data_IF_024922414284
#
_entry.id   IF_024922414284
#
_cell.length_a   1.000
_cell.length_b   1.000
_cell.length_c   1.000
_cell.angle_alpha   90.00
_cell.angle_beta   90.00
_cell.angle_gamma   90.00
#
_symmetry.space_group_name_H-M   'P 1'
#
loop_
_entity.id
_entity.type
_entity.pdbx_description
1 polymer ?
2 non-polymer ?
3 water ?
#
# COMPACT_ATOMS: atom_id res chain seq x y z
N UNK A 1 -0.80 13.43 -13.22
CA UNK A 1 -2.24 13.61 -13.08
C UNK A 1 -2.54 13.47 -11.60
N UNK A 2 -3.72 13.93 -11.23
CA UNK A 2 -4.20 13.71 -9.88
C UNK A 2 -5.05 12.47 -10.01
N UNK A 3 -5.04 11.68 -8.98
CA UNK A 3 -5.79 10.45 -8.96
C UNK A 3 -6.59 10.48 -7.68
N UNK A 4 -7.89 10.24 -7.77
CA UNK A 4 -8.63 10.10 -6.53
C UNK A 4 -8.70 8.61 -6.19
N UNK A 5 -9.18 8.28 -5.01
CA UNK A 5 -8.99 6.91 -4.54
C UNK A 5 -10.25 6.07 -4.46
N UNK A 6 -11.24 6.48 -5.26
CA UNK A 6 -12.50 5.72 -5.27
C UNK A 6 -12.34 4.44 -6.02
N UNK A 7 -11.32 4.37 -6.88
CA UNK A 7 -10.95 3.13 -7.54
C UNK A 7 -9.49 2.88 -7.30
N UNK A 8 -9.05 1.63 -7.49
CA UNK A 8 -7.61 1.36 -7.30
C UNK A 8 -6.77 2.20 -8.24
N UNK A 9 -5.68 2.76 -7.73
CA UNK A 9 -4.85 3.63 -8.59
C UNK A 9 -3.90 2.80 -9.46
N UNK A 10 -4.45 2.32 -10.55
CA UNK A 10 -3.69 1.49 -11.47
C UNK A 10 -3.04 2.30 -12.56
N UNK A 11 -1.86 1.88 -12.98
CA UNK A 11 -1.17 2.59 -14.05
C UNK A 11 -0.57 1.56 -15.01
N UNK A 12 -0.31 1.93 -16.27
CA UNK A 12 0.45 1.05 -17.17
C UNK A 12 1.95 1.28 -17.04
N UNK A 13 2.65 0.16 -16.93
CA UNK A 13 4.11 0.19 -16.98
C UNK A 13 4.63 -0.58 -18.17
N UNK A 14 5.78 -0.16 -18.65
CA UNK A 14 6.50 -0.99 -19.60
C UNK A 14 7.84 -1.33 -18.97
N UNK A 15 8.13 -2.62 -18.97
CA UNK A 15 9.31 -3.12 -18.31
C UNK A 15 9.75 -4.35 -19.02
N UNK A 16 11.04 -4.38 -19.31
CA UNK A 16 11.53 -5.62 -19.93
C UNK A 16 10.89 -6.02 -21.25
N UNK A 17 10.52 -4.96 -21.98
CA UNK A 17 9.80 -5.10 -23.24
C UNK A 17 8.33 -5.40 -23.13
N UNK A 18 7.83 -5.54 -21.91
CA UNK A 18 6.47 -6.03 -21.74
C UNK A 18 5.63 -4.96 -21.07
N UNK A 19 4.34 -5.01 -21.40
CA UNK A 19 3.39 -4.02 -20.90
C UNK A 19 2.60 -4.64 -19.77
N UNK A 20 2.55 -3.97 -18.63
CA UNK A 20 1.78 -4.47 -17.49
C UNK A 20 1.01 -3.36 -16.83
N UNK A 21 0.16 -3.75 -15.90
CA UNK A 21 -0.62 -2.79 -15.14
C UNK A 21 -0.15 -2.99 -13.71
N UNK A 22 -0.15 -1.92 -12.93
CA UNK A 22 0.46 -1.95 -11.61
C UNK A 22 -0.25 -0.96 -10.71
N UNK A 23 -0.21 -1.21 -9.44
CA UNK A 23 -0.90 -0.34 -8.51
C UNK A 23 0.11 0.64 -7.91
N UNK A 24 -0.26 1.90 -7.87
CA UNK A 24 0.59 2.87 -7.18
C UNK A 24 0.37 2.78 -5.69
N UNK A 25 1.40 2.32 -4.98
CA UNK A 25 1.20 1.90 -3.59
C UNK A 25 2.06 2.67 -2.60
N UNK A 26 1.47 3.69 -1.97
CA UNK A 26 2.25 4.48 -1.03
C UNK A 26 2.68 3.76 0.24
N UNK A 27 2.04 2.62 0.54
CA UNK A 27 2.43 1.89 1.76
C UNK A 27 3.61 0.89 1.62
N UNK A 28 4.08 0.70 0.37
CA UNK A 28 5.05 -0.32 0.07
C UNK A 28 6.38 0.36 -0.01
N UNK A 29 7.36 -0.18 0.69
CA UNK A 29 8.65 0.48 0.53
C UNK A 29 9.30 0.19 -0.81
N UNK A 30 9.09 -1.04 -1.27
CA UNK A 30 9.78 -1.58 -2.45
C UNK A 30 8.77 -1.88 -3.50
N UNK A 31 9.24 -2.02 -4.72
CA UNK A 31 8.39 -2.42 -5.85
C UNK A 31 8.46 -3.92 -6.05
N UNK A 32 7.31 -4.56 -6.24
CA UNK A 32 7.20 -6.02 -6.29
C UNK A 32 6.27 -6.39 -7.44
N UNK A 33 6.81 -7.17 -8.36
CA UNK A 33 6.08 -7.53 -9.57
C UNK A 33 5.90 -9.03 -9.58
N UNK A 34 4.79 -9.43 -10.20
CA UNK A 34 4.58 -10.86 -10.43
C UNK A 34 5.72 -11.42 -11.29
N UNK A 35 5.85 -12.73 -11.28
CA UNK A 35 6.84 -13.44 -12.06
C UNK A 35 6.89 -13.06 -13.52
N UNK A 36 8.09 -12.74 -13.96
CA UNK A 36 8.23 -12.36 -15.34
C UNK A 36 9.67 -12.51 -15.77
N UNK A 37 9.85 -12.50 -17.10
CA UNK A 37 11.17 -12.59 -17.71
C UNK A 37 11.86 -11.27 -17.70
N UNK A 38 12.80 -11.17 -16.77
CA UNK A 38 13.82 -10.13 -16.86
C UNK A 38 15.14 -10.79 -17.23
N UNK A 39 15.97 -10.10 -18.02
CA UNK A 39 17.31 -10.64 -18.17
C UNK A 39 18.13 -10.23 -16.96
N UNK A 40 19.24 -10.93 -16.79
CA UNK A 40 20.24 -10.40 -15.90
C UNK A 40 20.48 -11.28 -14.71
N UNK A 41 21.23 -10.66 -13.82
CA UNK A 41 21.60 -11.33 -12.58
C UNK A 41 20.66 -10.85 -11.51
N UNK A 42 20.41 -11.74 -10.57
CA UNK A 42 19.49 -11.39 -9.51
C UNK A 42 19.97 -12.01 -8.24
N UNK A 43 19.38 -11.56 -7.16
CA UNK A 43 19.71 -12.06 -5.82
C UNK A 43 18.43 -12.52 -5.13
N UNK A 44 18.50 -13.59 -4.31
CA UNK A 44 17.35 -13.90 -3.47
C UNK A 44 17.11 -12.79 -2.44
N UNK A 45 15.85 -12.54 -2.13
CA UNK A 45 15.54 -11.64 -1.01
C UNK A 45 14.24 -12.13 -0.40
N UNK A 46 14.00 -11.79 0.86
CA UNK A 46 12.68 -12.12 1.38
C UNK A 46 12.08 -10.84 1.87
N UNK A 47 10.80 -10.68 1.61
CA UNK A 47 10.19 -9.46 2.09
C UNK A 47 8.97 -9.85 2.85
N UNK A 48 8.49 -8.95 3.67
CA UNK A 48 7.28 -9.28 4.41
C UNK A 48 6.10 -8.46 3.96
N UNK A 49 4.93 -8.95 4.31
CA UNK A 49 3.72 -8.20 4.02
C UNK A 49 2.64 -8.59 4.98
N UNK A 50 1.43 -8.19 4.66
CA UNK A 50 0.34 -8.76 5.44
C UNK A 50 0.18 -10.17 4.96
N UNK A 51 0.39 -11.08 5.88
CA UNK A 51 0.15 -12.45 5.48
C UNK A 51 1.38 -13.28 5.68
N UNK A 52 2.51 -12.62 5.72
CA UNK A 52 3.69 -13.42 5.93
C UNK A 52 4.79 -12.82 5.12
N UNK A 53 5.73 -13.66 4.76
CA UNK A 53 6.92 -13.19 4.07
C UNK A 53 6.98 -13.95 2.79
N UNK A 54 7.58 -13.38 1.77
CA UNK A 54 7.76 -14.19 0.57
C UNK A 54 9.20 -14.05 0.11
N UNK A 55 9.61 -15.01 -0.69
CA UNK A 55 10.95 -14.98 -1.25
C UNK A 55 10.88 -14.43 -2.66
N UNK A 56 11.74 -13.49 -2.96
CA UNK A 56 11.66 -12.89 -4.29
C UNK A 56 13.07 -12.82 -4.84
N UNK A 57 13.14 -12.57 -6.16
CA UNK A 57 14.42 -12.27 -6.79
C UNK A 57 14.54 -10.77 -6.97
N UNK A 58 15.67 -10.26 -6.53
CA UNK A 58 15.93 -8.85 -6.66
C UNK A 58 16.77 -8.52 -7.88
N UNK A 59 16.31 -7.56 -8.69
CA UNK A 59 17.08 -7.10 -9.83
C UNK A 59 17.36 -5.65 -9.64
N UNK A 60 18.61 -5.26 -9.83
CA UNK A 60 18.89 -3.84 -9.68
C UNK A 60 19.03 -3.17 -11.00
N UNK A 61 18.98 -1.85 -10.94
CA UNK A 61 19.10 -1.00 -12.11
C UNK A 61 18.30 -1.36 -13.33
N UNK A 62 17.03 -1.69 -13.05
CA UNK A 62 16.12 -1.95 -14.16
C UNK A 62 15.26 -0.72 -14.53
N UNK A 63 15.11 -0.53 -15.84
CA UNK A 63 14.32 0.59 -16.37
C UNK A 63 12.85 0.23 -16.43
N UNK A 64 12.04 1.12 -15.89
CA UNK A 64 10.59 0.99 -15.94
C UNK A 64 10.06 2.26 -16.51
N UNK A 65 9.04 2.14 -17.32
CA UNK A 65 8.41 3.36 -17.73
C UNK A 65 6.99 3.26 -17.24
N UNK A 66 6.58 4.25 -16.44
CA UNK A 66 5.32 4.21 -15.67
C UNK A 66 4.58 5.45 -16.04
N UNK A 67 3.44 5.30 -16.68
CA UNK A 67 3.05 6.41 -17.58
C UNK A 67 4.24 6.77 -18.49
N UNK A 68 4.27 7.97 -19.06
CA UNK A 68 5.44 8.22 -19.91
C UNK A 68 6.65 8.69 -19.13
N UNK A 69 6.91 8.03 -18.00
CA UNK A 69 7.97 8.53 -17.12
C UNK A 69 8.92 7.38 -16.96
N UNK A 70 10.21 7.65 -17.21
CA UNK A 70 11.22 6.62 -17.03
C UNK A 70 11.82 6.66 -15.63
N UNK A 71 12.15 5.51 -15.09
CA UNK A 71 12.77 5.44 -13.79
C UNK A 71 13.67 4.23 -13.89
N UNK A 72 14.75 4.22 -13.12
CA UNK A 72 15.61 3.00 -13.03
C UNK A 72 15.59 2.64 -11.55
N UNK A 73 15.46 1.39 -11.25
CA UNK A 73 15.52 1.09 -9.84
C UNK A 73 15.62 -0.38 -9.62
N UNK A 74 15.62 -0.72 -8.35
CA UNK A 74 15.50 -2.12 -8.01
C UNK A 74 14.08 -2.59 -8.17
N UNK A 75 13.90 -3.75 -8.82
CA UNK A 75 12.58 -4.37 -8.76
C UNK A 75 12.68 -5.78 -8.22
N UNK A 76 11.65 -6.17 -7.51
CA UNK A 76 11.62 -7.47 -6.89
C UNK A 76 10.60 -8.24 -7.68
N UNK A 77 10.96 -9.45 -8.09
CA UNK A 77 9.99 -10.21 -8.87
C UNK A 77 9.64 -11.43 -8.07
N UNK A 78 8.37 -11.78 -8.05
CA UNK A 78 8.00 -12.86 -7.16
C UNK A 78 6.52 -13.04 -7.13
N UNK A 79 6.11 -13.87 -6.20
CA UNK A 79 4.70 -14.27 -6.11
C UNK A 79 3.81 -13.29 -5.31
N UNK A 80 3.76 -12.06 -5.77
CA UNK A 80 2.77 -11.16 -5.21
C UNK A 80 1.51 -11.44 -6.00
N UNK A 81 0.35 -11.15 -5.42
CA UNK A 81 -0.89 -11.27 -6.21
C UNK A 81 -1.08 -10.19 -7.25
N UNK A 82 -0.36 -9.08 -7.09
CA UNK A 82 -0.59 -7.92 -7.95
C UNK A 82 0.68 -7.10 -8.00
N UNK A 83 0.87 -6.46 -9.14
CA UNK A 83 2.13 -5.72 -9.29
C UNK A 83 2.01 -4.43 -8.52
N UNK A 84 3.04 -4.11 -7.77
CA UNK A 84 2.95 -2.99 -6.83
C UNK A 84 4.12 -2.06 -7.10
N UNK A 85 3.83 -0.79 -7.33
CA UNK A 85 4.91 0.20 -7.38
C UNK A 85 5.02 0.85 -6.01
N UNK A 86 6.19 0.69 -5.40
CA UNK A 86 6.43 1.12 -4.03
C UNK A 86 7.22 2.38 -4.04
N UNK A 87 7.52 2.87 -2.86
CA UNK A 87 7.98 4.25 -2.78
C UNK A 87 9.36 4.50 -3.38
N UNK A 88 10.17 3.45 -3.46
CA UNK A 88 11.43 3.58 -4.20
C UNK A 88 11.34 4.09 -5.64
N UNK A 89 10.24 3.80 -6.33
CA UNK A 89 10.05 4.37 -7.66
C UNK A 89 9.11 5.55 -7.66
N UNK A 90 8.21 5.55 -6.70
CA UNK A 90 7.28 6.67 -6.61
C UNK A 90 7.98 7.98 -6.39
N UNK A 91 9.08 7.93 -5.65
CA UNK A 91 9.84 9.15 -5.50
C UNK A 91 10.50 9.62 -6.77
N UNK A 92 10.77 8.69 -7.68
CA UNK A 92 11.41 9.13 -8.91
C UNK A 92 10.49 9.69 -9.94
N UNK A 93 9.23 9.27 -9.91
CA UNK A 93 8.34 9.95 -10.84
C UNK A 93 7.61 11.14 -10.27
N UNK A 94 8.03 11.51 -9.06
CA UNK A 94 7.51 12.74 -8.47
C UNK A 94 6.16 12.61 -7.81
N UNK A 95 5.88 11.40 -7.36
CA UNK A 95 4.56 11.22 -6.83
C UNK A 95 4.39 11.77 -5.41
N UNK A 96 3.24 12.37 -5.15
CA UNK A 96 2.94 13.01 -3.87
C UNK A 96 1.53 12.62 -3.38
N UNK A 97 1.39 12.59 -2.06
CA UNK A 97 0.04 12.42 -1.51
C UNK A 97 -0.45 13.77 -1.06
N UNK A 98 -1.73 14.01 -1.26
CA UNK A 98 -2.29 15.26 -0.79
C UNK A 98 -3.62 15.03 -0.16
N UNK A 99 -3.76 15.57 1.04
CA UNK A 99 -5.09 15.75 1.62
C UNK A 99 -5.08 17.09 2.33
N UNK B 1 -2.47 18.22 3.76
CA UNK B 1 -1.15 18.77 3.41
C UNK B 1 -0.61 17.88 2.33
N UNK B 2 0.56 18.23 1.86
CA UNK B 2 1.18 17.41 0.85
C UNK B 2 2.32 16.66 1.49
N UNK B 3 2.45 15.43 1.04
CA UNK B 3 3.35 14.47 1.64
C UNK B 3 4.17 13.96 0.47
N UNK B 4 5.48 14.08 0.60
CA UNK B 4 6.31 13.35 -0.35
C UNK B 4 6.56 11.94 0.21
N UNK B 5 7.14 11.09 -0.61
CA UNK B 5 7.22 9.68 -0.24
C UNK B 5 8.64 9.20 0.03
N UNK B 6 9.49 10.21 0.34
CA UNK B 6 10.87 9.86 0.73
C UNK B 6 10.89 9.19 2.05
N UNK B 7 9.84 9.46 2.83
CA UNK B 7 9.64 8.71 4.06
C UNK B 7 8.33 8.01 3.91
N UNK B 8 8.12 7.02 4.78
CA UNK B 8 6.77 6.49 4.97
C UNK B 8 5.74 7.52 5.37
N UNK B 9 4.61 7.56 4.66
CA UNK B 9 3.56 8.56 4.98
C UNK B 9 2.77 8.12 6.21
N UNK B 10 3.29 8.49 7.35
CA UNK B 10 2.68 8.09 8.62
C UNK B 10 1.83 9.22 9.13
N UNK B 11 0.67 8.91 9.69
CA UNK B 11 -0.10 9.94 10.40
C UNK B 11 -0.55 9.47 11.79
N UNK B 12 -0.88 10.40 12.64
CA UNK B 12 -1.53 10.01 13.90
C UNK B 12 -3.05 9.83 13.73
N UNK B 13 -3.52 8.73 14.30
CA UNK B 13 -4.95 8.56 14.34
C UNK B 13 -5.42 8.49 15.79
N UNK B 14 -6.63 8.90 16.02
CA UNK B 14 -7.23 8.55 17.30
C UNK B 14 -8.37 7.61 17.05
N UNK B 15 -8.33 6.48 17.73
CA UNK B 15 -9.41 5.54 17.55
C UNK B 15 -9.76 4.85 18.85
N UNK B 16 -11.06 4.78 19.12
CA UNK B 16 -11.46 4.15 20.39
C UNK B 16 -10.83 4.71 21.68
N UNK B 17 -10.65 6.02 21.68
CA UNK B 17 -9.95 6.65 22.81
C UNK B 17 -8.45 6.38 22.86
N UNK B 18 -7.87 5.75 21.83
CA UNK B 18 -6.42 5.52 21.85
C UNK B 18 -5.71 6.28 20.73
N UNK B 19 -4.49 6.72 20.99
CA UNK B 19 -3.71 7.35 19.92
C UNK B 19 -2.74 6.37 19.27
N UNK B 20 -2.72 6.32 17.93
CA UNK B 20 -1.84 5.40 17.17
C UNK B 20 -1.21 6.11 15.99
N UNK B 21 -0.20 5.50 15.39
CA UNK B 21 0.30 5.98 14.09
C UNK B 21 -0.05 4.95 13.06
N UNK B 22 -0.23 5.43 11.86
CA UNK B 22 -0.70 4.57 10.78
C UNK B 22 -0.13 5.04 9.43
N UNK B 23 0.03 4.09 8.51
CA UNK B 23 0.49 4.45 7.16
C UNK B 23 -0.71 4.81 6.31
N UNK B 24 -0.56 5.88 5.57
CA UNK B 24 -1.51 6.15 4.49
C UNK B 24 -1.16 5.30 3.28
N UNK B 25 -2.06 4.36 2.94
CA UNK B 25 -1.70 3.28 2.04
C UNK B 25 -2.64 3.21 0.86
N UNK B 26 -2.21 3.74 -0.27
CA UNK B 26 -3.11 3.73 -1.44
C UNK B 26 -3.32 2.37 -2.12
N UNK B 27 -2.45 1.42 -1.78
CA UNK B 27 -2.64 0.10 -2.38
C UNK B 27 -3.68 -0.77 -1.70
N UNK B 28 -4.13 -0.36 -0.52
CA UNK B 28 -4.92 -1.19 0.39
C UNK B 28 -6.38 -0.85 0.19
N UNK B 29 -7.19 -1.86 -0.05
CA UNK B 29 -8.60 -1.48 -0.19
C UNK B 29 -9.27 -1.13 1.10
N UNK B 30 -8.83 -1.81 2.13
CA UNK B 30 -9.45 -1.75 3.46
C UNK B 30 -8.43 -1.26 4.49
N UNK B 31 -8.95 -0.79 5.63
CA UNK B 31 -8.12 -0.34 6.74
C UNK B 31 -7.92 -1.49 7.68
N UNK B 32 -6.68 -1.68 8.04
CA UNK B 32 -6.42 -2.75 8.99
C UNK B 32 -5.41 -2.35 10.06
N UNK B 33 -5.81 -2.66 11.27
CA UNK B 33 -5.15 -2.17 12.44
C UNK B 33 -4.71 -3.34 13.24
N UNK B 34 -3.63 -3.10 13.95
CA UNK B 34 -3.09 -4.10 14.85
C UNK B 34 -4.09 -4.36 15.96
N UNK B 35 -3.97 -5.51 16.60
CA UNK B 35 -5.00 -5.89 17.56
C UNK B 35 -5.07 -4.91 18.71
N UNK B 36 -6.28 -4.54 19.07
CA UNK B 36 -6.48 -3.47 20.04
C UNK B 36 -7.88 -3.58 20.53
N UNK B 37 -8.15 -2.86 21.62
CA UNK B 37 -9.45 -2.85 22.29
C UNK B 37 -10.48 -1.97 21.60
N UNK B 38 -11.47 -2.59 20.97
CA UNK B 38 -12.60 -1.82 20.46
C UNK B 38 -13.88 -2.34 21.07
N UNK B 39 -14.78 -1.42 21.41
CA UNK B 39 -16.08 -1.85 21.93
C UNK B 39 -16.93 -2.47 20.83
N UNK B 40 -17.56 -3.58 21.15
CA UNK B 40 -18.61 -3.94 20.23
C UNK B 40 -18.52 -5.32 19.63
N UNK B 41 -19.46 -5.50 18.72
CA UNK B 41 -19.57 -6.77 18.03
C UNK B 41 -18.85 -6.66 16.72
N UNK B 42 -18.38 -7.79 16.30
CA UNK B 42 -17.57 -7.80 15.12
C UNK B 42 -17.89 -9.09 14.49
N UNK B 43 -17.41 -9.21 13.28
CA UNK B 43 -17.60 -10.47 12.56
C UNK B 43 -16.25 -10.86 11.98
N UNK B 44 -16.00 -12.17 11.87
CA UNK B 44 -14.67 -12.60 11.38
C UNK B 44 -14.61 -12.43 9.90
N UNK B 45 -13.43 -12.08 9.44
CA UNK B 45 -13.26 -11.90 8.02
C UNK B 45 -11.88 -12.40 7.71
N UNK B 46 -11.64 -12.66 6.44
CA UNK B 46 -10.31 -13.06 6.01
C UNK B 46 -9.89 -12.11 4.92
N UNK B 47 -8.66 -11.65 5.03
CA UNK B 47 -8.20 -10.74 3.98
C UNK B 47 -6.87 -11.24 3.51
N UNK B 48 -6.51 -10.75 2.32
CA UNK B 48 -5.26 -11.15 1.67
C UNK B 48 -4.28 -10.02 1.49
N UNK B 49 -3.01 -10.41 1.57
CA UNK B 49 -1.94 -9.47 1.38
C UNK B 49 -0.82 -10.17 0.66
N UNK B 50 0.35 -9.55 0.72
CA UNK B 50 1.55 -10.24 0.28
C UNK B 50 1.97 -11.16 1.40
N UNK B 51 2.21 -12.38 1.05
CA UNK B 51 2.48 -13.29 2.16
C UNK B 51 1.31 -14.23 2.35
N UNK B 52 0.10 -13.77 2.06
CA UNK B 52 -1.00 -14.70 2.17
C UNK B 52 -2.22 -14.06 2.78
N UNK B 53 -2.89 -14.85 3.57
CA UNK B 53 -4.18 -14.41 4.11
C UNK B 53 -4.16 -14.39 5.60
N UNK B 54 -4.91 -13.45 6.15
CA UNK B 54 -5.09 -13.40 7.60
C UNK B 54 -6.56 -13.25 7.96
N UNK B 55 -6.84 -13.64 9.19
CA UNK B 55 -8.21 -13.55 9.69
C UNK B 55 -8.28 -12.35 10.62
N UNK B 56 -9.34 -11.58 10.49
CA UNK B 56 -9.44 -10.29 11.17
C UNK B 56 -10.85 -10.16 11.71
N UNK B 57 -11.03 -9.25 12.67
CA UNK B 57 -12.36 -8.93 13.16
C UNK B 57 -12.79 -7.69 12.48
N UNK B 58 -13.94 -7.76 11.86
CA UNK B 58 -14.47 -6.58 11.22
C UNK B 58 -15.37 -5.80 12.15
N UNK B 59 -15.07 -4.50 12.30
CA UNK B 59 -15.98 -3.59 13.00
C UNK B 59 -16.51 -2.54 12.04
N UNK B 60 -17.80 -2.34 12.09
CA UNK B 60 -18.38 -1.36 11.19
C UNK B 60 -18.72 -0.13 11.98
N UNK B 61 -18.94 0.94 11.25
CA UNK B 61 -19.26 2.23 11.87
C UNK B 61 -18.32 2.79 12.90
N UNK B 62 -17.02 2.51 12.74
CA UNK B 62 -16.11 3.09 13.74
C UNK B 62 -15.63 4.50 13.37
N UNK B 63 -15.67 5.40 14.34
CA UNK B 63 -15.16 6.76 14.16
C UNK B 63 -13.65 6.79 14.34
N UNK B 64 -12.94 7.29 13.33
CA UNK B 64 -11.48 7.43 13.43
C UNK B 64 -11.21 8.87 13.21
N UNK B 65 -10.28 9.45 13.94
CA UNK B 65 -9.81 10.78 13.56
C UNK B 65 -8.39 10.68 13.06
N UNK B 66 -8.17 11.11 11.81
CA UNK B 66 -6.90 10.88 11.08
C UNK B 66 -6.34 12.21 10.75
N UNK B 67 -5.14 12.53 11.22
CA UNK B 67 -4.90 13.98 11.39
C UNK B 67 -6.09 14.62 12.13
N UNK B 68 -6.58 15.80 11.75
CA UNK B 68 -7.71 16.26 12.57
C UNK B 68 -9.05 15.69 12.16
N UNK B 69 -9.01 14.86 11.12
CA UNK B 69 -10.20 14.69 10.27
C UNK B 69 -10.97 13.49 10.74
N UNK B 70 -12.26 13.67 10.95
CA UNK B 70 -12.98 12.53 11.48
C UNK B 70 -13.58 11.79 10.32
N UNK B 71 -13.69 10.50 10.46
CA UNK B 71 -14.35 9.69 9.45
C UNK B 71 -14.98 8.55 10.19
N UNK B 72 -15.93 7.85 9.57
CA UNK B 72 -16.56 6.66 10.17
C UNK B 72 -16.54 5.55 9.12
N UNK B 73 -16.11 4.38 9.53
CA UNK B 73 -16.14 3.32 8.54
C UNK B 73 -15.86 1.99 9.14
N UNK B 74 -15.71 1.04 8.24
CA UNK B 74 -15.31 -0.28 8.69
C UNK B 74 -13.81 -0.34 8.98
N UNK B 75 -13.47 -0.97 10.09
CA UNK B 75 -12.08 -1.19 10.43
C UNK B 75 -11.90 -2.68 10.67
N UNK B 76 -10.77 -3.20 10.22
CA UNK B 76 -10.47 -4.60 10.47
C UNK B 76 -9.36 -4.65 11.48
N UNK B 77 -9.49 -5.53 12.45
CA UNK B 77 -8.45 -5.56 13.48
C UNK B 77 -7.84 -6.93 13.43
N UNK B 78 -6.53 -7.00 13.45
CA UNK B 78 -5.98 -8.29 13.09
C UNK B 78 -4.50 -8.26 13.21
N UNK B 79 -3.91 -9.41 12.94
CA UNK B 79 -2.45 -9.50 13.04
C UNK B 79 -1.68 -8.90 11.86
N UNK B 80 -1.75 -7.59 11.73
CA UNK B 80 -0.91 -6.93 10.74
C UNK B 80 0.33 -6.47 11.47
N UNK B 81 1.45 -6.41 10.73
CA UNK B 81 2.68 -5.79 11.26
C UNK B 81 2.59 -4.28 11.48
N UNK B 82 1.65 -3.63 10.81
CA UNK B 82 1.61 -2.18 10.88
C UNK B 82 0.20 -1.74 10.63
N UNK B 83 -0.19 -0.64 11.25
CA UNK B 83 -1.54 -0.10 11.03
C UNK B 83 -1.59 0.53 9.67
N UNK B 84 -2.55 0.12 8.85
CA UNK B 84 -2.61 0.71 7.52
C UNK B 84 -4.00 1.32 7.28
N UNK B 85 -4.02 2.58 6.82
CA UNK B 85 -5.27 3.24 6.41
C UNK B 85 -5.48 3.03 4.92
N UNK B 86 -6.57 2.36 4.56
CA UNK B 86 -6.76 2.03 3.16
C UNK B 86 -7.79 2.90 2.48
N UNK B 87 -8.11 2.53 1.26
CA UNK B 87 -8.84 3.49 0.44
C UNK B 87 -10.22 3.81 0.93
N UNK B 88 -10.78 2.85 1.66
CA UNK B 88 -12.06 3.13 2.30
C UNK B 88 -12.10 4.35 3.22
N UNK B 89 -11.02 4.62 3.90
CA UNK B 89 -11.05 5.86 4.64
C UNK B 89 -10.39 6.98 3.92
N UNK B 90 -9.42 6.70 3.04
CA UNK B 90 -8.66 7.82 2.41
C UNK B 90 -9.52 8.70 1.55
N UNK B 91 -10.48 8.02 0.98
CA UNK B 91 -11.54 8.66 0.24
C UNK B 91 -12.31 9.66 1.07
N UNK B 92 -12.56 9.30 2.35
CA UNK B 92 -13.33 10.23 3.19
C UNK B 92 -12.60 11.44 3.68
N UNK B 93 -11.27 11.32 3.79
CA UNK B 93 -10.56 12.54 4.16
C UNK B 93 -10.06 13.31 2.96
N UNK B 94 -10.45 12.88 1.77
CA UNK B 94 -10.14 13.64 0.54
C UNK B 94 -8.71 13.50 0.05
N UNK B 95 -8.16 12.33 0.31
CA UNK B 95 -6.78 12.16 -0.10
C UNK B 95 -6.62 11.88 -1.59
N UNK B 96 -5.71 12.57 -2.27
CA UNK B 96 -5.39 12.25 -3.68
C UNK B 96 -3.91 11.91 -3.92
N UNK B 97 -3.68 11.24 -5.05
CA UNK B 97 -2.30 11.07 -5.51
C UNK B 97 -2.06 12.01 -6.65
N UNK B 98 -0.82 12.48 -6.72
CA UNK B 98 -0.51 13.44 -7.76
C UNK B 98 0.89 13.15 -8.23
N UNK B 99 1.03 13.16 -9.53
CA UNK B 99 2.33 12.99 -10.16
C UNK B 99 2.21 13.65 -11.51
X LIG C 1 0.49 -5.59 1.69
X LIG C 1 2.92 -5.42 1.86
X LIG C 1 1.55 -3.33 1.89
X LIG C 1 0.97 -2.51 0.75
X LIG C 1 -0.53 -2.66 0.74
X LIG C 1 -0.91 -4.05 0.29
X LIG C 1 -1.88 -5.99 1.55
X LIG C 1 3.99 -4.95 0.90
X LIG C 1 5.30 -4.76 1.38
X LIG C 1 6.33 -4.39 0.50
X LIG C 1 6.06 -4.20 -0.87
X LIG C 1 4.75 -4.38 -1.36
X LIG C 1 3.72 -4.75 -0.48
X LIG C 1 7.73 -4.24 0.98
X LIG C 1 9.35 -5.24 2.59
X LIG C 1 12.95 -5.26 2.61
X LIG C 1 13.74 -6.00 3.52
X LIG C 1 13.16 -6.80 4.53
X LIG C 1 11.77 -6.90 4.67
X LIG C 1 10.93 -6.19 3.79
X LIG C 1 11.53 -5.34 2.72
X LIG C 1 1.00 -2.99 3.30
X LIG C 1 1.98 -3.27 4.43
X LIG C 1 1.84 -4.42 5.24
X LIG C 1 2.79 -4.68 6.26
X LIG C 1 3.88 -3.80 6.46
X LIG C 1 4.02 -2.64 5.65
X LIG C 1 3.06 -2.39 4.64
X LIG C 1 -0.34 -4.46 -1.09
X LIG C 1 -1.05 -5.62 -1.74
X LIG C 1 -2.35 -5.42 -2.28
X LIG C 1 -3.06 -6.52 -2.81
X LIG C 1 -2.45 -7.80 -2.81
X LIG C 1 -1.16 -7.99 -2.29
X LIG C 1 -0.45 -6.90 -1.75
X LIG C 1 -3.07 -5.26 2.12
X LIG C 1 -4.34 -5.68 1.71
X LIG C 1 -5.48 -5.06 2.26
X LIG C 1 -5.35 -4.04 3.24
X LIG C 1 -4.07 -3.64 3.66
X LIG C 1 -2.93 -4.24 3.09
X LIG C 1 -6.85 -5.43 1.79
X LIG C 1 -8.24 -7.33 0.98
X LIG C 1 -11.81 -7.73 1.21
X LIG C 1 -12.50 -8.97 1.19
X LIG C 1 -11.80 -10.19 1.04
X LIG C 1 -10.39 -10.22 0.89
X LIG C 1 -9.66 -9.00 0.91
X LIG C 1 -10.40 -7.72 1.08
X LIG C 1 1.60 -4.80 1.72
X LIG C 1 -0.70 -5.16 1.26
X LIG C 1 8.01 -4.97 2.07
X LIG C 1 10.50 -4.78 2.03
X LIG C 1 9.57 -6.07 3.64
X LIG C 1 -6.95 -6.67 1.26
X LIG C 1 -9.45 -6.74 1.09
X LIG C 1 -8.32 -8.66 0.84
X LIG C 1 0.59 -6.75 2.08
X LIG C 1 1.34 -1.18 0.99
X LIG C 1 -1.11 -1.78 -0.18
X LIG C 1 8.57 -3.55 0.42
X LIG C 1 -7.81 -4.69 1.90
#
# INVERSE_FOLDING_TARGET
>A
PQVTLWQRPLVTIKIGGQLKEALLDTGADDTVLEEMSLPGRWKPKMIGGIGGFIKVRQYDQILIEICGHKAIGTVLVGPTPFNVIGRNLLTQIGCTLNF
>B
PQVTLWQRPLVTIKIGGQLKEALLDTGADDTVLEEMSLPGRWKPKMIGGIGGFIKVRQYDQILIEICGHKAIGTVLVGPTPFNVIGRNLLTQIGCTLNF
>C hetero
1 146 C1 C2 C3 C4 C5 C6 C7 C20 C21 C22 C23 C24 C25 C26 C27 C9 C11 C13 C14 C28 C29 C31 C32 C33 C34 C35 C36 C37 C61 C62 C63 C64 C65 C66 C67 C70 C71 C72 C73 C74 C75 C76 C77 C15 C8 C10 C12 C78 C79 N2 N7 N26 N3 N27 N76 N1 N77 O1 O4 O5 O26 O76
#
